data_IF_318248332752
#
_entry.id   IF_318248332752
#
_cell.length_a   1.000
_cell.length_b   1.000
_cell.length_c   1.000
_cell.angle_alpha   90.00
_cell.angle_beta   90.00
_cell.angle_gamma   90.00
#
_symmetry.space_group_name_H-M   'P 1'
#
loop_
_entity.id
_entity.type
_entity.pdbx_description
1 polymer ?
#
# COMPACT_ATOMS: atom_id res chain seq x y z
N UNK A 1 -58.85 -2.99 10.37
CA UNK A 1 -57.91 -1.85 10.92
C UNK A 1 -56.71 -1.49 10.24
N UNK A 2 -56.61 -0.61 9.83
CA UNK A 2 -55.43 0.13 8.43
C UNK A 2 -54.43 1.02 9.82
N UNK A 3 -54.76 0.94 10.98
CA UNK A 3 -53.81 1.96 12.31
C UNK A 3 -53.08 0.77 12.47
N UNK A 4 -53.51 -0.43 12.84
CA UNK A 4 -52.34 -1.56 13.07
C UNK A 4 -51.56 -2.15 11.89
N UNK A 5 -51.74 -1.94 10.66
CA UNK A 5 -50.75 -1.66 9.46
C UNK A 5 -49.80 -0.98 9.55
N UNK A 6 -50.67 0.14 9.85
CA UNK A 6 -49.30 1.63 9.50
C UNK A 6 -48.23 1.40 10.98
N UNK A 7 -48.57 0.99 12.02
CA UNK A 7 -47.68 1.15 13.03
C UNK A 7 -46.97 -0.51 12.98
N UNK A 8 -47.62 -1.06 12.05
CA UNK A 8 -46.23 -2.22 12.67
C UNK A 8 -45.22 -1.86 10.84
N UNK A 9 -46.04 -1.06 9.98
CA UNK A 9 -45.04 -0.80 9.06
C UNK A 9 -44.07 0.25 9.33
N UNK A 10 -44.36 1.15 10.75
CA UNK A 10 -43.31 2.25 10.69
C UNK A 10 -42.52 1.45 11.88
N UNK A 11 -42.79 0.33 12.89
CA UNK A 11 -42.18 -0.14 13.61
C UNK A 11 -40.98 -0.97 12.76
N UNK A 12 -41.24 -1.22 11.42
CA UNK A 12 -40.50 -2.24 10.76
C UNK A 12 -39.45 -1.28 9.95
N UNK A 13 -39.60 0.06 9.39
CA UNK A 13 -38.75 1.15 8.73
C UNK A 13 -37.93 1.08 9.61
N UNK A 14 -38.02 1.93 10.97
CA UNK A 14 -37.33 2.38 11.98
C UNK A 14 -36.62 0.60 12.14
N UNK A 15 -36.94 -0.36 12.50
CA UNK A 15 -35.96 -1.46 12.62
C UNK A 15 -34.78 -1.61 11.33
N UNK A 16 -35.27 -1.45 9.93
CA UNK A 16 -34.52 -0.99 9.32
C UNK A 16 -33.42 -0.12 8.78
N UNK A 17 -33.54 0.93 9.11
CA UNK A 17 -33.11 2.07 9.59
C UNK A 17 -31.92 1.94 10.03
N UNK A 18 -32.33 1.42 11.99
CA UNK A 18 -31.30 0.82 12.42
C UNK A 18 -30.62 -0.51 12.02
N UNK A 19 -30.78 -1.08 11.38
CA UNK A 19 -29.74 -2.48 10.73
C UNK A 19 -28.98 -1.37 9.15
N UNK A 20 -29.37 -0.61 8.95
CA UNK A 20 -28.66 -0.22 7.71
C UNK A 20 -27.78 0.74 8.34
N UNK A 21 -28.25 1.57 9.38
CA UNK A 21 -27.40 2.79 10.11
C UNK A 21 -25.76 1.59 10.86
N UNK A 22 -26.21 0.49 11.27
CA UNK A 22 -25.45 -0.78 11.94
C UNK A 22 -24.39 -0.62 10.81
N UNK A 23 -24.74 -1.85 9.97
CA UNK A 23 -24.30 -2.09 8.36
C UNK A 23 -23.46 -0.85 8.14
N UNK A 24 -23.43 -0.10 8.02
CA UNK A 24 -22.61 1.03 7.54
C UNK A 24 -21.38 1.44 8.49
N UNK A 25 -21.72 1.62 9.90
CA UNK A 25 -21.00 1.81 10.54
C UNK A 25 -20.21 0.45 11.09
N UNK A 26 -20.50 -1.00 11.06
CA UNK A 26 -19.14 -2.13 10.69
C UNK A 26 -18.24 -1.83 9.52
N UNK A 27 -18.96 -1.65 8.14
CA UNK A 27 -18.65 -1.38 6.77
C UNK A 27 -16.96 -0.23 7.08
N UNK A 28 -17.91 1.12 7.47
CA UNK A 28 -16.72 2.00 7.69
C UNK A 28 -15.43 1.62 8.74
N UNK A 29 -15.72 0.85 9.85
CA UNK A 29 -14.39 0.41 10.39
C UNK A 29 -13.72 -0.80 10.25
N UNK A 30 -14.74 -1.30 9.05
CA UNK A 30 -13.67 -2.88 8.17
C UNK A 30 -12.95 -1.87 7.17
N UNK A 31 -13.40 -1.10 7.19
CA UNK A 31 -12.37 0.03 5.88
C UNK A 31 -11.50 0.35 6.03
N UNK A 32 -11.55 1.42 7.41
CA UNK A 32 -10.44 1.56 8.44
C UNK A 32 -9.19 1.37 8.99
N UNK A 33 -9.77 -0.21 9.52
CA UNK A 33 -8.80 -1.65 9.92
C UNK A 33 -7.49 -1.92 8.56
N UNK A 34 -9.02 -2.33 7.22
CA UNK A 34 -8.37 -2.76 6.49
C UNK A 34 -6.69 -1.61 5.48
N UNK A 35 -7.47 -0.48 5.79
CA UNK A 35 -6.30 0.71 5.30
C UNK A 35 -5.28 0.49 6.43
N UNK A 36 -5.89 0.59 7.78
CA UNK A 36 -4.07 0.85 8.28
C UNK A 36 -3.14 -0.43 8.51
N UNK A 37 -4.04 -1.75 8.39
CA UNK A 37 -3.36 -3.40 8.11
C UNK A 37 -2.28 -3.20 6.77
N UNK A 38 -3.11 -2.66 6.02
CA UNK A 38 -2.24 -2.20 4.89
C UNK A 38 -0.80 -1.03 4.87
N UNK A 39 -1.37 0.14 5.48
CA UNK A 39 0.17 0.65 5.43
C UNK A 39 0.52 0.33 6.84
N UNK A 40 0.49 -0.50 7.45
CA UNK A 40 1.40 -1.25 8.51
C UNK A 40 2.26 -2.34 7.63
N UNK A 41 1.87 -3.28 6.64
CA UNK A 41 2.31 -3.85 5.92
C UNK A 41 3.10 -3.50 4.81
N UNK A 42 3.01 -1.89 4.47
CA UNK A 42 3.80 -1.51 3.41
C UNK A 42 4.83 -0.59 3.96
N UNK A 43 4.96 -0.40 5.44
CA UNK A 43 6.00 0.30 5.83
C UNK A 43 7.17 0.09 5.57
N UNK A 44 7.72 -1.15 5.06
CA UNK A 44 8.87 -1.51 4.99
C UNK A 44 9.42 -1.36 3.48
N UNK A 45 8.32 -0.93 2.66
CA UNK A 45 8.24 -0.36 1.05
C UNK A 45 8.70 0.65 0.81
N UNK A 46 9.28 0.86 -0.31
CA UNK A 46 10.12 1.60 -0.99
C UNK A 46 10.06 1.88 -2.41
N UNK A 47 9.01 2.65 -2.92
CA UNK A 47 9.10 3.43 -4.24
C UNK A 47 9.99 4.00 -4.80
N UNK A 48 10.58 3.26 -6.16
CA UNK A 48 11.66 4.15 -6.89
C UNK A 48 11.03 4.58 -8.26
N UNK A 49 11.16 5.35 -8.54
CA UNK A 49 11.09 6.40 -9.86
C UNK A 49 11.81 6.06 -10.78
N UNK A 50 11.71 6.07 -11.82
CA UNK A 50 13.05 6.35 -13.26
C UNK A 50 14.32 5.34 -13.87
N UNK A 51 13.89 4.41 -12.83
CA UNK A 51 14.43 2.59 -13.42
C UNK A 51 14.28 2.52 -14.71
N UNK A 52 15.07 2.51 -15.70
CA UNK A 52 15.37 2.37 -17.12
C UNK A 52 14.60 0.70 -17.26
N UNK A 53 13.43 0.98 -17.87
CA UNK A 53 12.59 -0.47 -17.96
C UNK A 53 13.81 -1.33 -19.36
N UNK A 54 14.49 -0.91 -19.41
CA UNK A 54 15.97 -2.10 -20.26
C UNK A 54 16.08 -2.97 -19.08
N UNK A 55 16.02 -2.89 -17.96
CA UNK A 55 16.41 -3.40 -16.60
C UNK A 55 15.69 -4.66 -16.67
N UNK A 56 16.25 -5.96 -16.92
CA UNK A 56 15.22 -6.89 -15.96
C UNK A 56 14.69 -6.83 -14.84
N UNK A 57 13.74 -7.43 -13.96
CA UNK A 57 13.34 -8.21 -12.68
C UNK A 57 14.43 -8.64 -12.26
N UNK A 58 14.95 -9.77 -12.86
CA UNK A 58 15.75 -10.08 -12.07
C UNK A 58 17.49 -9.63 -12.13
N UNK A 59 17.54 -8.46 -13.08
CA UNK A 59 18.81 -7.75 -12.79
C UNK A 59 18.30 -6.62 -11.53
N UNK A 60 17.26 -6.07 -11.39
CA UNK A 60 17.23 -4.88 -10.19
C UNK A 60 17.57 -5.00 -9.03
N UNK A 61 17.64 -5.99 -8.38
CA UNK A 61 18.67 -6.14 -6.73
C UNK A 61 19.85 -5.44 -7.16
N UNK A 62 20.57 -6.05 -7.90
CA UNK A 62 21.88 -5.82 -8.63
C UNK A 62 22.07 -4.25 -8.81
N UNK A 63 21.20 -4.04 -9.83
CA UNK A 63 21.08 -2.47 -10.42
C UNK A 63 20.97 -1.79 -9.00
N UNK A 64 20.05 -1.75 -8.38
CA UNK A 64 19.61 -1.14 -6.75
C UNK A 64 20.85 -1.14 -5.92
N UNK A 65 21.71 -2.30 -5.72
CA UNK A 65 22.28 -2.39 -5.20
C UNK A 65 24.01 -1.76 -5.57
N UNK A 66 23.92 -1.22 -6.87
CA UNK A 66 24.76 -0.44 -7.65
C UNK A 66 24.77 1.08 -7.17
N UNK A 67 23.48 1.09 -7.47
CA UNK A 67 22.52 2.92 -7.48
C UNK A 67 22.75 3.31 -5.48
N UNK A 68 22.46 2.26 -4.74
CA UNK A 68 22.91 2.82 -3.51
C UNK A 68 24.24 3.01 -3.16
N UNK A 69 25.11 2.31 -3.65
CA UNK A 69 26.28 2.16 -2.89
C UNK A 69 27.05 3.80 -4.11
N UNK A 70 26.76 4.09 -5.36
CA UNK A 70 26.87 4.99 -5.98
C UNK A 70 26.12 6.48 -5.17
N UNK A 71 25.06 6.14 -4.78
CA UNK A 71 24.08 7.44 -4.08
C UNK A 71 24.91 8.04 -2.30
N UNK A 72 25.37 6.45 -1.55
CA UNK A 72 25.60 6.40 -0.42
C UNK A 72 27.25 5.94 -0.31
N UNK A 73 28.30 6.56 -1.04
CA UNK A 73 29.71 5.25 -1.24
C UNK A 73 30.46 5.44 0.12
N UNK A 74 30.16 5.96 1.21
CA UNK A 74 30.80 6.01 2.79
C UNK A 74 30.06 4.65 3.48
N UNK A 75 28.79 4.78 3.49
CA UNK A 75 28.09 3.46 4.09
C UNK A 75 27.71 2.46 3.77
N UNK A 76 29.10 1.91 4.28
CA UNK A 76 29.82 0.22 4.01
C UNK A 76 29.08 -0.47 5.24
N UNK A 77 28.24 -0.33 5.75
CA UNK A 77 27.15 -0.81 6.81
C UNK A 77 25.80 -1.52 6.54
N UNK A 78 25.35 -0.93 5.25
CA UNK A 78 24.38 -1.06 4.58
C UNK A 78 24.11 -3.01 4.49
N UNK A 79 24.05 -3.99 5.41
CA UNK A 79 23.32 -4.92 5.15
C UNK A 79 21.79 -4.62 4.41
N UNK A 80 21.60 -4.54 3.33
CA UNK A 80 20.39 -4.21 2.18
C UNK A 80 19.61 -5.40 2.17
N UNK A 81 19.36 -6.14 3.39
CA UNK A 81 18.79 -7.35 3.34
C UNK A 81 17.43 -7.06 2.50
N UNK A 82 16.80 -7.40 1.45
CA UNK A 82 15.41 -7.41 1.11
C UNK A 82 14.68 -8.47 0.76
N UNK A 83 13.25 -8.57 0.86
CA UNK A 83 12.62 -9.67 0.80
C UNK A 83 12.44 -9.82 -0.47
N UNK A 84 11.78 -8.93 -1.35
CA UNK A 84 11.52 -8.46 -2.45
C UNK A 84 12.23 -7.22 -3.37
N UNK A 85 11.92 -7.42 -5.14
CA UNK A 85 11.94 -6.23 -5.58
C UNK A 85 11.69 -6.60 -6.86
N UNK A 86 10.45 -5.67 -7.50
CA UNK A 86 9.84 -5.74 -8.62
C UNK A 86 9.19 -4.14 -9.47
N UNK A 87 8.93 -4.25 -10.60
CA UNK A 87 8.35 -3.46 -10.78
C UNK A 87 6.72 -3.61 -10.91
N UNK A 88 6.34 -2.32 -10.48
CA UNK A 88 4.28 -2.12 -10.48
C UNK A 88 4.06 -2.10 -11.64
N UNK A 89 2.90 -3.02 -11.80
CA UNK A 89 2.16 -2.95 -13.18
C UNK A 89 1.81 -1.37 -12.94
N UNK A 90 1.72 -1.04 -14.84
CA UNK A 90 1.45 0.18 -14.93
C UNK A 90 -0.29 0.21 -15.21
N UNK A 91 -0.88 1.54 -14.44
CA UNK A 91 -1.93 1.86 -14.95
C UNK A 91 -2.47 1.91 -16.40
N UNK A 92 -3.85 1.49 -17.13
CA UNK A 92 -4.06 1.59 -18.62
C UNK A 92 -4.03 2.97 -18.62
N UNK A 93 -4.48 3.80 -18.11
CA UNK A 93 -4.66 5.33 -18.40
C UNK A 93 -3.41 5.67 -18.42
N UNK A 94 -2.04 5.12 -18.12
CA UNK A 94 -0.84 6.15 -17.85
C UNK A 94 -0.14 5.87 -19.41
N UNK A 95 0.22 7.04 -19.96
CA UNK A 95 1.23 7.42 -21.13
C UNK A 95 2.18 5.96 -21.61
N UNK A 96 2.16 5.81 -22.79
CA UNK A 96 2.86 4.98 -23.11
C UNK A 96 4.37 4.79 -22.92
N UNK A 97 4.61 6.32 -22.66
CA UNK A 97 6.43 6.62 -22.66
C UNK A 97 6.86 6.37 -21.14
N UNK A 98 5.33 6.44 -19.69
CA UNK A 98 5.65 6.46 -18.71
C UNK A 98 6.64 5.23 -18.23
N UNK A 99 7.89 5.61 -17.60
CA UNK A 99 8.39 4.11 -17.06
C UNK A 99 7.95 3.21 -15.75
N UNK A 100 7.60 2.03 -15.36
CA UNK A 100 7.20 1.52 -14.50
C UNK A 100 8.07 1.85 -12.82
N UNK A 101 7.08 2.44 -12.02
CA UNK A 101 7.65 2.16 -10.42
C UNK A 101 8.47 1.14 -10.01
N UNK A 102 9.20 0.76 -9.50
CA UNK A 102 9.84 -0.63 -9.02
C UNK A 102 9.76 -0.42 -7.61
N UNK A 103 8.67 -1.05 -6.96
CA UNK A 103 8.94 -1.63 -5.18
C UNK A 103 10.11 -2.35 -4.55
N UNK A 104 10.65 -1.79 -4.15
CA UNK A 104 11.66 -2.62 -2.90
C UNK A 104 11.13 -2.37 -1.72
N UNK A 105 10.62 -3.99 -0.98
CA UNK A 105 10.64 -4.20 0.19
C UNK A 105 12.03 -4.69 1.17
N UNK A 106 12.10 -3.88 2.07
CA UNK A 106 13.22 -4.02 2.81
C UNK A 106 12.46 -5.13 4.12
N UNK A 107 13.68 -6.08 4.43
CA UNK A 107 13.54 -7.05 5.51
C UNK A 107 13.42 -6.13 6.61
N UNK A 108 14.37 -5.06 6.93
CA UNK A 108 13.82 -4.10 8.26
C UNK A 108 13.55 -2.90 8.15
N UNK A 109 12.78 -2.69 8.50
CA UNK A 109 12.26 -0.46 8.63
C UNK A 109 12.81 0.02 9.14
N UNK A 110 13.77 -0.23 9.99
CA UNK A 110 14.98 0.75 10.67
C UNK A 110 15.93 1.10 9.28
N UNK A 111 16.36 0.02 8.73
CA UNK A 111 17.00 0.37 7.24
C UNK A 111 16.90 0.78 6.39
N UNK A 112 15.30 0.31 6.11
CA UNK A 112 14.45 1.79 5.15
C UNK A 112 14.81 3.09 5.75
N UNK A 113 14.38 3.68 6.81
CA UNK A 113 14.15 4.70 7.62
C UNK A 113 15.61 5.33 7.67
N UNK A 114 16.51 4.56 7.94
CA UNK A 114 18.47 4.96 7.74
C UNK A 114 18.81 5.44 5.87
N UNK A 115 18.40 4.35 5.32
CA UNK A 115 18.33 4.48 3.69
C UNK A 115 17.62 6.04 3.65
N UNK A 116 16.70 6.37 3.86
CA UNK A 116 15.98 7.85 3.17
C UNK A 116 16.39 8.84 3.88
N UNK A 117 17.21 8.42 5.40
CA UNK A 117 17.88 9.67 6.29
C UNK A 117 17.29 10.66 7.32
N UNK A 118 15.64 9.70 7.49
CA UNK A 118 14.45 10.06 8.43
C UNK A 118 15.46 9.66 10.20
N UNK A 119 16.32 9.44 10.06
CA UNK A 119 16.99 9.77 11.56
C UNK A 119 17.86 10.44 12.22
#
# INVERSE_FOLDING_TARGET
DIENRLHYQEQLHLDFEEKVNSLQKQLNQQAEKSADTKDRSRGNNLCIRGFSETIDNVELSIYFQSVVKAVKPNDTNFDLSLDCIHRLPKPNSAPAATLKDVIVQFHYYHVKEEFLGAT
#
